data_IF_965196044904
#
_entry.id   IF_965196044904
#
_cell.length_a   1.000
_cell.length_b   1.000
_cell.length_c   1.000
_cell.angle_alpha   90.00
_cell.angle_beta   90.00
_cell.angle_gamma   90.00
#
_symmetry.space_group_name_H-M   'P 1'
#
loop_
_entity.id
_entity.type
_entity.pdbx_description
1 polymer ?
#
# COMPACT_ATOMS: atom_id res chain seq x y z
N UNK A 1 2.76 12.74 -46.03
CA UNK A 1 3.35 11.69 -46.53
C UNK A 1 2.24 10.80 -46.24
N UNK A 2 2.17 9.92 -47.42
CA UNK A 2 1.17 9.01 -46.77
C UNK A 2 1.83 7.40 -46.15
N UNK A 3 0.09 6.82 -45.65
CA UNK A 3 -0.11 5.79 -44.93
C UNK A 3 1.07 4.92 -45.04
N UNK A 4 1.92 3.81 -44.15
CA UNK A 4 1.73 2.53 -43.67
C UNK A 4 1.00 2.14 -42.77
N UNK A 5 -0.24 1.48 -42.98
CA UNK A 5 -1.17 0.35 -41.68
C UNK A 5 -0.83 -0.63 -41.69
N UNK A 6 0.14 -1.42 -41.03
CA UNK A 6 -0.24 -3.23 -41.20
C UNK A 6 -0.06 -3.43 -39.73
N UNK A 7 -1.16 -4.44 -39.92
CA UNK A 7 -1.72 -5.12 -38.61
C UNK A 7 -0.53 -6.64 -38.90
N UNK A 8 -0.87 -7.45 -37.65
CA UNK A 8 -1.15 -8.75 -37.46
C UNK A 8 -1.44 -9.35 -36.01
N UNK A 9 -2.44 -9.44 -36.28
CA UNK A 9 -2.92 -11.11 -36.00
C UNK A 9 -2.62 -11.69 -34.43
N UNK A 10 -3.63 -11.65 -33.54
CA UNK A 10 -3.62 -12.33 -32.38
C UNK A 10 -4.36 -13.93 -32.84
N UNK A 11 -3.34 -14.96 -32.24
CA UNK A 11 -4.04 -15.95 -32.02
C UNK A 11 -3.46 -17.02 -30.48
N UNK A 12 -5.02 -16.59 -29.82
CA UNK A 12 -5.01 -17.55 -28.38
C UNK A 12 -5.76 -18.96 -28.61
N UNK A 13 -5.86 -19.72 -28.67
CA UNK A 13 -6.42 -20.64 -28.13
C UNK A 13 -5.15 -21.86 -27.29
N UNK A 14 -5.44 -22.02 -26.24
CA UNK A 14 -5.21 -23.00 -25.48
C UNK A 14 -6.03 -23.31 -23.68
N UNK A 15 -7.00 -23.88 -24.79
CA UNK A 15 -8.03 -24.65 -23.32
C UNK A 15 -7.74 -25.42 -22.74
N UNK A 16 -7.26 -25.45 -21.38
CA UNK A 16 -7.21 -26.98 -20.44
C UNK A 16 -6.96 -26.69 -19.28
N UNK A 17 -7.66 -27.19 -18.47
CA UNK A 17 -7.99 -28.05 -17.19
C UNK A 17 -9.00 -28.63 -16.75
N UNK A 18 -9.60 -29.55 -16.85
CA UNK A 18 -10.94 -30.27 -15.99
C UNK A 18 -10.12 -30.85 -14.60
N UNK A 19 -11.27 -30.49 -13.52
CA UNK A 19 -11.18 -31.25 -12.13
C UNK A 19 -12.28 -31.63 -11.77
N UNK A 20 -13.63 -32.73 -12.56
CA UNK A 20 -14.25 -32.89 -11.40
C UNK A 20 -13.82 -33.51 -9.77
N UNK A 21 -15.05 -33.00 -9.13
CA UNK A 21 -14.83 -33.43 -7.71
C UNK A 21 -15.55 -32.67 -6.78
N UNK A 22 -17.21 -34.22 -6.57
CA UNK A 22 -18.13 -34.04 -6.13
C UNK A 22 -17.73 -35.11 -4.65
N UNK A 23 -18.16 -34.26 -3.79
CA UNK A 23 -18.69 -35.53 -2.53
C UNK A 23 -19.32 -34.73 -1.90
N UNK A 24 -20.46 -35.84 -1.33
CA UNK A 24 -21.93 -35.67 -0.78
C UNK A 24 -21.49 -35.82 0.81
N UNK A 25 -22.57 -35.56 2.01
CA UNK A 25 -23.33 -35.93 2.98
C UNK A 25 -22.49 -36.53 4.19
N UNK A 26 -22.81 -36.07 5.33
CA UNK A 26 -23.66 -36.75 6.03
C UNK A 26 -23.74 -35.97 7.68
N UNK A 27 -24.77 -35.84 8.06
CA UNK A 27 -25.31 -35.23 9.52
C UNK A 27 -25.65 -37.03 9.81
N UNK A 28 -25.53 -37.48 11.11
CA UNK A 28 -26.55 -38.32 11.42
C UNK A 28 -26.15 -37.76 12.89
N UNK A 29 -27.31 -36.97 13.84
CA UNK A 29 -28.02 -36.63 14.94
C UNK A 29 -27.74 -38.25 16.20
N UNK A 30 -27.29 -38.30 17.29
CA UNK A 30 -27.71 -39.31 18.34
C UNK A 30 -27.28 -38.54 20.03
N UNK A 31 -28.05 -38.35 20.42
CA UNK A 31 -28.69 -38.75 21.81
C UNK A 31 -27.86 -39.21 22.81
N UNK A 32 -28.10 -38.17 23.62
CA UNK A 32 -28.30 -38.98 25.00
C UNK A 32 -27.09 -39.18 26.18
N UNK A 33 -27.88 -38.41 27.36
CA UNK A 33 -27.82 -38.90 28.93
C UNK A 33 -26.70 -38.23 29.66
N UNK A 34 -27.29 -37.48 30.86
CA UNK A 34 -27.00 -37.53 32.24
C UNK A 34 -25.49 -38.21 32.93
N UNK A 35 -25.33 -36.87 33.97
CA UNK A 35 -25.13 -36.60 35.22
C UNK A 35 -24.03 -37.28 35.34
N UNK A 36 -23.39 -36.20 36.26
CA UNK A 36 -22.20 -35.84 37.33
C UNK A 36 -21.38 -36.73 37.83
N UNK A 37 -19.78 -36.48 37.76
CA UNK A 37 -19.76 -35.80 39.40
C UNK A 37 -18.96 -34.50 38.98
N UNK A 38 -19.09 -33.28 40.40
CA UNK A 38 -18.72 -32.08 40.98
C UNK A 38 -17.03 -32.63 41.24
N UNK A 39 -16.04 -32.05 40.41
CA UNK A 39 -14.67 -32.47 40.27
C UNK A 39 -14.40 -31.21 40.97
N UNK A 40 -13.85 -31.00 42.28
CA UNK A 40 -12.70 -29.52 42.27
C UNK A 40 -12.02 -29.42 41.68
N UNK A 41 -12.04 -27.98 40.57
CA UNK A 41 -10.65 -27.50 39.76
C UNK A 41 -9.54 -27.22 41.24
N UNK A 42 -8.37 -27.62 40.50
CA UNK A 42 -7.13 -27.16 41.56
C UNK A 42 -6.60 -25.72 41.28
N UNK A 43 -6.32 -24.79 42.16
CA UNK A 43 -6.54 -23.24 41.81
C UNK A 43 -5.88 -22.87 40.66
N UNK A 44 -5.80 -22.29 39.67
CA UNK A 44 -5.43 -22.07 38.72
C UNK A 44 -4.27 -20.81 39.08
N UNK A 45 -3.12 -21.26 38.19
CA UNK A 45 -2.04 -20.27 38.80
C UNK A 45 -2.33 -19.14 37.88
N UNK A 46 -1.68 -17.99 38.75
CA UNK A 46 -1.44 -16.69 38.61
C UNK A 46 -1.04 -16.03 37.20
N UNK A 47 -2.26 -15.61 36.65
CA UNK A 47 -2.41 -14.97 35.31
C UNK A 47 -1.28 -14.24 34.94
N UNK A 48 -0.26 -14.41 34.27
CA UNK A 48 1.06 -13.29 34.12
C UNK A 48 0.49 -11.81 33.74
N UNK A 49 0.63 -10.63 34.80
CA UNK A 49 0.59 -9.41 34.36
C UNK A 49 1.05 -8.68 32.61
N UNK A 50 0.68 -8.78 31.81
CA UNK A 50 0.91 -8.07 30.47
C UNK A 50 1.12 -6.94 30.92
N UNK A 51 2.47 -6.45 31.21
CA UNK A 51 2.22 -5.26 30.98
C UNK A 51 1.89 -5.02 29.78
N UNK A 52 1.09 -3.39 29.91
CA UNK A 52 0.89 -2.75 28.76
C UNK A 52 2.13 -1.97 27.64
N UNK A 53 2.26 -3.16 26.86
CA UNK A 53 3.28 -2.59 25.22
C UNK A 53 2.33 -1.59 24.77
N UNK A 54 3.22 0.31 24.83
CA UNK A 54 2.50 1.16 24.65
C UNK A 54 3.00 1.18 22.74
N UNK A 55 1.46 0.45 22.19
CA UNK A 55 1.22 0.66 21.32
C UNK A 55 1.80 2.02 20.44
N UNK A 56 2.52 2.07 20.02
CA UNK A 56 2.90 3.62 19.16
C UNK A 56 2.26 3.71 17.73
N UNK A 57 1.16 4.19 17.39
CA UNK A 57 0.13 4.30 16.92
C UNK A 57 1.32 5.05 15.51
N UNK A 58 0.89 4.43 14.54
CA UNK A 58 1.77 5.19 13.01
C UNK A 58 1.59 6.40 12.69
N UNK A 59 2.06 7.63 12.84
CA UNK A 59 2.10 8.99 12.27
C UNK A 59 2.64 9.15 10.58
N UNK A 60 2.08 9.70 10.14
CA UNK A 60 2.01 9.69 8.39
C UNK A 60 2.78 11.46 8.62
N UNK A 61 3.80 11.40 8.39
CA UNK A 61 4.45 12.89 8.46
C UNK A 61 4.25 13.04 6.74
N UNK A 62 4.76 15.26 6.38
CA UNK A 62 4.65 15.29 5.60
C UNK A 62 5.93 16.18 5.43
N UNK A 63 6.51 16.59 3.99
CA UNK A 63 7.59 17.17 3.44
C UNK A 63 7.19 18.83 3.26
N UNK A 64 7.99 20.13 3.37
CA UNK A 64 7.98 20.75 3.06
C UNK A 64 8.53 20.99 1.91
N UNK A 65 8.31 22.06 0.93
CA UNK A 65 8.93 21.84 -0.58
C UNK A 65 10.73 22.35 -0.59
N UNK A 66 10.65 22.88 0.96
CA UNK A 66 12.12 23.14 1.33
C UNK A 66 13.17 21.89 1.67
N UNK A 67 12.55 21.30 2.43
CA UNK A 67 12.49 20.06 3.23
C UNK A 67 13.19 18.90 2.13
N UNK A 68 12.02 18.79 1.09
CA UNK A 68 12.58 18.12 -0.35
C UNK A 68 14.07 18.72 -1.13
N UNK A 69 13.74 19.89 -1.39
CA UNK A 69 15.30 20.21 -1.87
C UNK A 69 16.33 19.85 -1.22
N UNK A 70 16.08 19.89 0.20
CA UNK A 70 17.64 19.75 1.23
C UNK A 70 17.67 18.30 1.11
N UNK A 71 16.90 17.42 0.95
CA UNK A 71 16.99 16.28 1.11
C UNK A 71 17.47 15.41 -0.71
N UNK A 72 17.15 16.26 -1.18
CA UNK A 72 17.96 15.78 -3.10
C UNK A 72 16.46 15.27 -3.12
N UNK A 73 15.20 15.31 -3.00
CA UNK A 73 14.63 14.56 -3.42
C UNK A 73 13.65 15.15 -4.62
N UNK A 74 13.81 16.05 -5.10
CA UNK A 74 13.92 16.71 -6.36
C UNK A 74 13.84 16.25 -7.60
N UNK A 75 13.12 15.73 -8.61
CA UNK A 75 13.50 14.72 -10.13
C UNK A 75 12.06 14.33 -10.51
N UNK A 76 12.03 13.26 -11.47
CA UNK A 76 11.17 12.74 -11.97
C UNK A 76 10.21 11.85 -11.08
N UNK A 77 9.07 11.65 -10.88
CA UNK A 77 8.21 10.75 -10.27
C UNK A 77 7.03 11.15 -9.83
N UNK A 78 6.33 10.54 -8.74
CA UNK A 78 5.07 10.68 -7.95
C UNK A 78 5.32 11.15 -6.62
N UNK A 79 4.45 12.05 -6.57
CA UNK A 79 4.28 12.90 -5.26
C UNK A 79 3.07 13.17 -5.00
N UNK A 80 2.66 12.18 -3.83
CA UNK A 80 1.17 12.32 -3.44
C UNK A 80 1.08 13.34 -2.21
N UNK A 81 0.17 13.52 -1.56
CA UNK A 81 -0.67 13.91 -0.62
C UNK A 81 -2.07 13.78 -0.08
N UNK A 82 -2.25 14.19 1.27
CA UNK A 82 -3.93 13.63 2.00
C UNK A 82 -5.10 14.07 1.20
N UNK A 83 -5.74 14.11 1.05
CA UNK A 83 -6.46 14.25 0.42
C UNK A 83 -8.09 15.23 1.55
N UNK A 84 -7.20 15.52 2.22
CA UNK A 84 -8.14 16.23 3.65
C UNK A 84 -8.26 17.47 2.86
N UNK A 85 -9.69 17.54 2.97
CA UNK A 85 -10.56 18.84 2.05
C UNK A 85 -10.40 20.21 1.70
N UNK A 86 -9.16 20.89 2.25
CA UNK A 86 -8.49 22.17 1.93
C UNK A 86 -7.57 22.01 1.91
N UNK A 87 -6.63 20.99 1.94
CA UNK A 87 -4.95 20.73 0.95
C UNK A 87 -4.62 21.02 -0.06
N UNK A 88 -5.72 22.29 -0.77
CA UNK A 88 -4.64 22.87 -1.91
C UNK A 88 -3.67 24.03 -1.16
N UNK A 89 -2.32 23.10 -1.87
CA UNK A 89 -1.39 24.00 -1.09
C UNK A 89 -1.41 25.59 -1.37
N UNK A 90 -2.12 26.14 -0.20
CA UNK A 90 -1.72 27.91 -0.79
C UNK A 90 -0.51 27.98 0.57
N UNK A 91 0.49 27.99 -0.48
CA UNK A 91 1.85 28.41 0.31
C UNK A 91 2.96 27.34 0.41
N UNK A 92 2.76 26.12 1.11
CA UNK A 92 3.28 25.36 1.72
C UNK A 92 2.23 23.93 1.48
N UNK A 93 3.19 23.25 0.02
CA UNK A 93 2.96 21.71 -0.19
C UNK A 93 3.25 21.08 0.92
N UNK A 94 2.27 20.05 1.31
CA UNK A 94 2.84 19.19 2.11
C UNK A 94 2.93 17.71 1.73
N UNK A 95 3.80 16.94 1.84
CA UNK A 95 3.81 15.51 0.59
C UNK A 95 4.09 14.50 1.55
N UNK A 96 3.66 13.93 1.50
CA UNK A 96 3.61 12.66 2.26
C UNK A 96 3.91 11.56 1.89
N UNK A 97 4.63 10.74 0.65
CA UNK A 97 5.52 10.40 -0.02
C UNK A 97 5.93 10.91 -1.12
N UNK A 98 7.13 10.22 -2.06
CA UNK A 98 7.92 11.17 -2.98
C UNK A 98 8.62 10.25 -3.48
N UNK A 99 8.23 9.55 -4.38
CA UNK A 99 8.89 8.53 -5.30
C UNK A 99 9.50 9.24 -6.78
N UNK A 100 10.82 8.80 -6.93
CA UNK A 100 11.88 9.59 -7.49
C UNK A 100 13.27 10.15 -7.76
N UNK A 101 13.60 9.39 -6.72
CA UNK A 101 14.80 10.00 -6.39
C UNK A 101 15.82 8.98 -7.15
N UNK A 102 15.79 7.17 -6.90
CA UNK A 102 16.39 6.83 -7.88
C UNK A 102 15.59 5.76 -8.44
N UNK A 103 15.90 5.26 -9.75
CA UNK A 103 15.16 3.68 -9.93
C UNK A 103 14.54 2.87 -8.57
N UNK A 104 13.28 2.81 -8.32
CA UNK A 104 12.98 1.96 -7.46
C UNK A 104 13.12 2.37 -6.00
N UNK A 105 12.86 3.83 -6.49
CA UNK A 105 13.18 4.51 -4.28
C UNK A 105 12.18 5.29 -4.03
N UNK A 106 11.69 5.29 -2.64
CA UNK A 106 10.94 6.40 -2.36
C UNK A 106 10.97 6.57 -1.26
N UNK A 107 10.84 8.44 -0.65
CA UNK A 107 10.66 8.71 0.77
C UNK A 107 9.67 8.94 1.41
N UNK A 108 9.37 8.64 2.77
CA UNK A 108 8.10 8.92 3.24
C UNK A 108 8.62 9.83 4.80
N UNK A 109 7.51 10.68 5.32
CA UNK A 109 8.17 10.75 6.93
C UNK A 109 7.16 9.90 7.94
N UNK A 110 7.62 9.18 9.14
CA UNK A 110 6.80 7.92 9.27
C UNK A 110 7.24 8.41 10.74
N UNK A 111 6.59 8.65 11.68
CA UNK A 111 6.49 9.02 13.10
C UNK A 111 7.95 9.91 13.84
N UNK A 112 7.59 10.92 12.26
CA UNK A 112 8.43 12.23 12.11
C UNK A 112 10.04 11.85 11.66
N UNK A 113 10.19 10.31 11.46
CA UNK A 113 11.64 9.93 10.75
C UNK A 113 11.39 9.84 8.95
N UNK A 114 12.11 10.61 8.41
CA UNK A 114 12.37 10.27 7.04
C UNK A 114 12.96 8.87 6.88
N UNK A 115 12.10 8.36 5.89
CA UNK A 115 12.33 6.87 6.07
C UNK A 115 12.85 6.90 4.32
N UNK A 116 13.48 6.12 3.89
CA UNK A 116 13.73 5.29 2.52
C UNK A 116 13.16 4.18 2.46
N UNK A 117 12.66 3.85 1.51
CA UNK A 117 12.16 2.18 0.61
C UNK A 117 12.78 2.39 -0.02
N UNK A 118 12.56 0.59 -0.48
CA UNK A 118 13.30 0.05 -1.91
C UNK A 118 11.94 -0.22 -2.37
N UNK A 119 11.62 -0.31 -3.83
CA UNK A 119 10.15 -0.87 -4.24
C UNK A 119 10.58 -2.60 -4.31
N UNK A 120 9.23 -3.23 -4.09
CA UNK A 120 9.50 -5.10 -4.01
C UNK A 120 8.76 -5.53 -4.87
N UNK A 121 7.78 -4.77 -5.18
CA UNK A 121 6.58 -4.97 -6.61
C UNK A 121 5.96 -4.33 -7.32
N UNK A 122 5.76 -4.23 -8.62
CA UNK A 122 5.06 -3.11 -9.36
C UNK A 122 3.94 -3.75 -9.94
N UNK A 123 3.05 -2.93 -10.30
CA UNK A 123 1.88 -3.64 -11.39
C UNK A 123 0.99 -2.58 -12.14
N UNK A 124 0.04 -2.88 -12.83
CA UNK A 124 -0.62 -1.83 -13.63
C UNK A 124 0.17 -0.94 -14.96
N UNK A 125 -0.46 -0.08 -15.01
CA UNK A 125 -0.23 0.98 -16.26
C UNK A 125 1.08 1.93 -15.45
N UNK A 126 2.26 1.90 -16.42
CA UNK A 126 3.61 2.49 -16.15
C UNK A 126 3.28 4.24 -16.73
N UNK A 127 3.98 5.60 -16.33
CA UNK A 127 4.25 6.30 -15.90
C UNK A 127 5.02 7.40 -15.12
N UNK A 128 5.75 7.96 -15.98
CA UNK A 128 7.56 8.50 -15.56
C UNK A 128 8.46 7.33 -14.49
N UNK A 129 8.10 6.50 -14.69
CA UNK A 129 9.15 5.44 -14.03
C UNK A 129 8.69 5.07 -12.93
N UNK A 130 6.81 4.80 -12.63
CA UNK A 130 6.04 4.56 -11.72
C UNK A 130 5.01 3.34 -12.26
N UNK A 131 4.11 2.70 -11.62
CA UNK A 131 3.31 2.65 -11.82
C UNK A 131 2.09 2.36 -10.74
N UNK A 132 1.05 2.19 -11.15
CA UNK A 132 -0.80 2.58 -10.37
C UNK A 132 -0.58 1.46 -9.62
N UNK A 133 -0.05 0.46 -9.45
CA UNK A 133 0.26 -0.03 -7.87
C UNK A 133 2.07 -0.15 -7.95
N UNK A 134 2.15 -0.21 -6.41
CA UNK A 134 3.51 -0.34 -6.11
C UNK A 134 3.35 -0.92 -4.39
N UNK A 135 4.25 -1.82 -3.96
CA UNK A 135 5.08 -2.20 -2.89
C UNK A 135 6.50 -1.97 -2.78
N UNK A 136 6.54 -0.78 -1.49
CA UNK A 136 8.05 -0.39 -1.12
C UNK A 136 8.36 -1.25 0.19
N UNK A 137 9.41 -1.48 0.65
CA UNK A 137 9.99 -2.04 2.38
C UNK A 137 10.98 -1.59 2.39
N UNK A 138 10.89 -1.21 3.71
CA UNK A 138 12.59 -1.10 4.45
C UNK A 138 12.87 -2.06 5.21
N UNK A 139 13.12 -2.95 5.43
CA UNK A 139 13.57 -4.13 5.67
C UNK A 139 14.11 -4.06 7.42
N UNK A 140 15.30 -3.21 7.18
CA UNK A 140 16.03 -2.42 8.87
C UNK A 140 14.81 -2.42 10.01
N UNK A 141 13.83 -1.68 9.46
CA UNK A 141 12.74 -1.35 10.26
C UNK A 141 11.69 -1.95 10.41
N UNK A 142 11.46 -2.89 9.04
CA UNK A 142 10.44 -3.62 8.95
C UNK A 142 9.14 -2.89 8.97
N UNK A 143 9.17 -2.12 7.74
CA UNK A 143 7.96 -1.54 7.14
C UNK A 143 7.33 -1.50 5.97
N UNK A 144 6.03 -1.58 5.46
CA UNK A 144 5.90 -2.23 3.92
C UNK A 144 4.88 -0.72 3.86
N UNK A 145 5.24 -0.89 2.50
CA UNK A 145 4.00 0.53 2.06
C UNK A 145 3.50 0.09 0.61
N UNK A 146 2.23 0.27 0.40
CA UNK A 146 1.44 -0.29 -0.46
C UNK A 146 0.58 1.01 -0.75
N UNK A 147 1.06 1.48 -2.46
CA UNK A 147 0.57 2.53 -2.77
C UNK A 147 -0.43 2.62 -4.07
N UNK A 148 -1.64 2.23 -4.29
CA UNK A 148 -2.19 2.07 -5.33
C UNK A 148 -3.05 3.85 -5.75
N UNK A 149 -2.70 3.92 -7.07
CA UNK A 149 -3.36 4.97 -7.76
C UNK A 149 -3.98 5.25 -8.64
N UNK A 150 -5.02 6.30 -9.33
CA UNK A 150 -5.90 6.20 -10.46
C UNK A 150 -5.00 7.05 -11.24
N UNK A 151 -4.84 7.21 -12.95
CA UNK A 151 -4.07 7.81 -13.37
C UNK A 151 -5.26 9.03 -14.00
N UNK A 152 -4.93 10.07 -13.90
CA UNK A 152 -5.85 11.53 -14.15
C UNK A 152 -5.86 11.52 -15.54
N UNK A 153 -6.27 12.82 -16.09
CA UNK A 153 -5.88 13.02 -17.45
C UNK A 153 -4.02 14.37 -17.25
N UNK A 154 -3.69 14.20 -18.26
CA UNK A 154 -2.10 14.30 -18.49
C UNK A 154 -2.54 15.99 -18.48
N UNK A 155 -1.29 16.81 -17.87
CA UNK A 155 -1.23 17.93 -17.44
C UNK A 155 -0.71 18.76 -18.30
N UNK A 156 -0.61 20.37 -18.14
CA UNK A 156 0.16 21.04 -19.03
C UNK A 156 1.62 20.88 -19.21
N UNK A 157 2.25 20.49 -18.31
CA UNK A 157 3.39 20.70 -18.71
C UNK A 157 4.25 19.49 -17.90
N UNK A 158 4.72 18.09 -19.09
CA UNK A 158 5.07 16.81 -18.27
C UNK A 158 4.72 16.29 -17.09
N UNK A 159 3.15 16.25 -16.96
CA UNK A 159 2.47 15.79 -15.63
C UNK A 159 1.53 15.12 -15.90
N UNK A 160 0.86 14.09 -15.31
CA UNK A 160 -0.15 13.74 -15.07
C UNK A 160 -1.03 13.84 -13.88
N UNK A 161 -1.92 14.10 -13.83
CA UNK A 161 -2.38 14.24 -12.57
C UNK A 161 -3.21 12.84 -11.78
N UNK A 162 -2.56 12.96 -10.39
CA UNK A 162 -3.41 11.46 -9.80
C UNK A 162 -4.90 11.92 -9.13
N UNK A 163 -6.15 11.87 -9.20
CA UNK A 163 -6.81 12.52 -9.09
C UNK A 163 -7.37 11.69 -7.46
N UNK A 164 -7.22 10.55 -7.80
CA UNK A 164 -7.50 9.16 -6.35
C UNK A 164 -6.22 8.45 -6.34
N UNK A 165 -5.94 7.82 -4.86
CA UNK A 165 -5.08 6.44 -4.50
C UNK A 165 -5.06 6.60 -3.14
N UNK A 166 -4.50 5.48 -2.43
CA UNK A 166 -4.02 5.19 -1.37
C UNK A 166 -2.66 4.56 -1.02
N UNK A 167 -1.93 5.20 0.15
CA UNK A 167 -0.98 4.82 0.75
C UNK A 167 -1.95 4.66 2.12
N UNK A 168 -1.37 2.35 2.14
CA UNK A 168 -1.11 1.91 3.36
C UNK A 168 0.24 1.78 3.75
N UNK A 169 0.47 1.58 5.10
CA UNK A 169 1.67 1.56 5.45
C UNK A 169 1.43 0.85 6.74
N UNK A 170 2.13 -0.47 7.09
CA UNK A 170 2.18 -1.88 7.51
C UNK A 170 3.47 -1.31 9.00
N UNK A 171 3.43 -1.61 10.30
CA UNK A 171 4.69 -1.53 10.71
C UNK A 171 3.98 -1.75 12.54
N UNK A 172 4.92 -2.65 12.68
CA UNK A 172 4.96 -3.25 14.23
C UNK A 172 3.30 -4.16 14.26
N UNK A 173 3.00 -4.74 12.87
CA UNK A 173 1.78 -5.20 13.05
C UNK A 173 0.62 -4.43 13.01
N UNK A 174 0.40 -3.04 13.10
CA UNK A 174 -0.72 -2.03 13.11
C UNK A 174 -0.06 -1.60 11.60
N UNK A 175 -1.48 -1.06 10.81
CA UNK A 175 -1.63 -0.79 9.65
C UNK A 175 -2.27 0.91 9.64
N UNK A 176 -2.22 1.78 8.68
CA UNK A 176 -2.71 3.31 8.86
C UNK A 176 -2.75 3.29 7.41
N UNK A 177 -3.47 3.32 6.74
CA UNK A 177 -4.40 3.42 5.55
C UNK A 177 -4.87 5.09 4.69
N UNK A 178 -4.50 6.37 4.33
CA UNK A 178 -4.89 7.38 4.20
C UNK A 178 -5.06 7.14 2.40
N UNK A 179 -6.11 8.28 2.31
CA UNK A 179 -6.57 8.27 0.93
C UNK A 179 -5.81 10.10 0.40
N UNK A 180 -5.17 9.56 -0.92
CA UNK A 180 -3.97 10.50 -1.15
C UNK A 180 -4.64 11.30 -2.63
N UNK A 181 -4.26 12.13 -2.99
CA UNK A 181 -4.16 12.55 -4.67
C UNK A 181 -2.92 13.49 -4.86
N UNK A 182 -2.30 13.46 -5.91
CA UNK A 182 -1.03 13.47 -6.46
C UNK A 182 -0.98 14.45 -7.79
N UNK A 183 0.43 14.11 -8.11
CA UNK A 183 0.88 14.71 -9.78
C UNK A 183 2.00 13.40 -9.59
N UNK A 184 2.39 13.40 -11.01
CA UNK A 184 3.93 12.33 -11.57
C UNK A 184 4.36 13.23 -12.67
N UNK A 185 5.39 13.81 -12.76
CA UNK A 185 6.20 14.38 -13.54
C UNK A 185 7.74 14.46 -13.85
N UNK A 186 8.03 14.87 -14.90
CA UNK A 186 9.69 15.80 -14.83
C UNK A 186 9.37 16.60 -15.31
#
# INVERSE_FOLDING_TARGET
MRYVWVGLMVLMLGSGLAACGRSTSETPDVSNRDASPIAQAPASPASPSVTPSTATSIKLGSFSFNEIYEIGAAGCGMTLWTNEENAKPSGDRRFTLLSGLDENSTLMKINDEVVRFRRTEASGDTFYGQFTSQTFSNEEKGITVHVDVTQGQPGEIESLSIPSGTIKVELNGESVEVPVIGDAGC
#
